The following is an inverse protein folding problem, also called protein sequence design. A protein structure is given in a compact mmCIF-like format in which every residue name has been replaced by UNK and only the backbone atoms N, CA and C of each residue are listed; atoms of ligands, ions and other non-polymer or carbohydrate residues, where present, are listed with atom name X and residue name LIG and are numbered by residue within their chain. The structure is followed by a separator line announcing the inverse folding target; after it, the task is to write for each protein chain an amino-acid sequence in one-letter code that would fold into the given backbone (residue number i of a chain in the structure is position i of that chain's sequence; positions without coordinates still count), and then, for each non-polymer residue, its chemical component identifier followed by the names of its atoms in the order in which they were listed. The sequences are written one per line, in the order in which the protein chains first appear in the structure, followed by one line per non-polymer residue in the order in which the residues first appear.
data_IF_421110138634
#
_entry.id   IF_421110138634
#
_cell.length_a   1.000
_cell.length_b   1.000
_cell.length_c   1.000
_cell.angle_alpha   90.00
_cell.angle_beta   90.00
_cell.angle_gamma   90.00
#
_symmetry.space_group_name_H-M   'P 1'
#
loop_
_entity.id
_entity.type
_entity.pdbx_description
1 polymer ?
#
# COMPACT_ATOMS: atom_id res chain seq x y z
N UNK A 1 6.12 0.82 -21.03
CA UNK A 1 4.48 0.88 -20.44
C UNK A 1 3.84 2.28 -21.13
N UNK A 2 3.12 2.22 -21.27
CA UNK A 2 1.89 3.53 -21.63
C UNK A 2 2.79 5.00 -21.66
N UNK A 3 3.06 5.62 -22.87
CA UNK A 3 3.65 7.11 -22.71
C UNK A 3 2.76 8.32 -22.55
N UNK A 4 1.23 8.08 -23.35
CA UNK A 4 0.31 8.58 -23.48
C UNK A 4 -0.63 8.35 -24.18
N UNK A 5 -1.85 8.93 -23.65
CA UNK A 5 -2.90 8.89 -23.59
C UNK A 5 -3.94 9.62 -24.62
N UNK A 6 -4.22 9.52 -26.18
CA UNK A 6 -4.67 10.65 -26.84
C UNK A 6 -5.83 11.58 -25.97
N UNK A 7 -5.99 12.70 -26.26
CA UNK A 7 -6.98 13.62 -25.76
C UNK A 7 -8.83 13.13 -26.15
N UNK A 8 -8.74 12.43 -27.02
CA UNK A 8 -10.26 11.64 -27.28
C UNK A 8 -10.03 10.12 -26.14
N UNK A 9 -9.17 9.92 -25.26
CA UNK A 9 -9.12 8.21 -24.63
C UNK A 9 -9.28 6.98 -25.42
N UNK A 10 -8.86 7.45 -26.64
CA UNK A 10 -8.96 6.25 -27.31
C UNK A 10 -7.99 5.85 -28.04
N UNK A 11 -7.15 5.79 -27.94
CA UNK A 11 -5.33 5.89 -28.30
C UNK A 11 -4.94 5.85 -27.25
N UNK A 12 -4.18 4.55 -27.05
CA UNK A 12 -2.98 4.09 -25.88
C UNK A 12 -1.33 4.52 -26.88
N UNK A 13 -0.45 5.08 -26.67
CA UNK A 13 1.04 4.95 -26.90
C UNK A 13 1.87 4.41 -25.98
N UNK A 14 2.88 3.31 -26.64
CA UNK A 14 3.58 2.79 -25.59
C UNK A 14 5.37 3.13 -25.84
N UNK A 15 6.46 2.76 -24.86
CA UNK A 15 7.90 3.43 -24.58
C UNK A 15 8.29 2.62 -26.56
N UNK A 16 7.76 1.64 -27.24
CA UNK A 16 7.97 0.89 -27.92
C UNK A 16 8.06 2.13 -29.90
N UNK A 17 7.11 3.17 -29.52
CA UNK A 17 6.48 3.22 -30.55
C UNK A 17 5.49 2.56 -31.00
N UNK A 18 4.71 1.96 -30.38
CA UNK A 18 3.40 1.06 -30.44
C UNK A 18 2.34 2.05 -30.37
N UNK A 19 1.74 1.49 -30.81
CA UNK A 19 0.02 2.33 -30.02
C UNK A 19 -1.30 1.01 -30.70
N UNK A 20 -2.41 1.38 -29.41
CA UNK A 20 -3.24 0.65 -29.61
C UNK A 20 -4.84 1.03 -29.56
N UNK A 21 -5.80 0.86 -30.11
CA UNK A 21 -6.84 1.70 -30.01
C UNK A 21 -7.81 0.96 -28.62
N UNK A 22 -8.40 0.98 -28.49
CA UNK A 22 -9.98 0.87 -27.74
C UNK A 22 -11.07 2.13 -27.66
N UNK A 23 -12.21 1.24 -27.01
CA UNK A 23 -13.29 1.69 -26.91
C UNK A 23 -13.05 2.46 -25.42
N UNK A 24 -12.33 1.60 -24.58
CA UNK A 24 -12.44 2.12 -22.84
C UNK A 24 -10.65 2.28 -22.87
N UNK A 25 -9.96 2.91 -22.45
CA UNK A 25 -8.83 3.13 -21.64
C UNK A 25 -8.70 2.81 -20.27
N UNK A 26 -8.19 1.70 -19.62
CA UNK A 26 -8.17 1.49 -18.27
C UNK A 26 -6.67 1.93 -17.70
N UNK A 27 -5.71 3.04 -16.85
CA UNK A 27 -4.74 3.21 -16.91
C UNK A 27 -4.56 3.24 -15.35
N UNK A 28 -3.21 3.10 -14.98
CA UNK A 28 -3.04 3.24 -13.34
C UNK A 28 -1.86 4.72 -13.76
N UNK A 29 -1.91 5.65 -13.44
CA UNK A 29 -1.00 6.94 -13.68
C UNK A 29 0.05 7.04 -12.77
N UNK A 30 1.21 7.24 -13.10
CA UNK A 30 2.24 7.59 -12.01
C UNK A 30 1.74 8.45 -10.53
N UNK A 31 2.21 7.46 -9.51
CA UNK A 31 1.74 7.73 -8.44
C UNK A 31 2.62 9.01 -7.66
N UNK A 32 1.94 9.98 -6.89
CA UNK A 32 2.66 10.81 -6.34
C UNK A 32 2.60 11.26 -5.17
N UNK A 33 2.90 11.69 -4.42
CA UNK A 33 2.71 12.59 -2.74
C UNK A 33 1.86 13.59 -3.56
N UNK A 34 0.68 14.04 -2.62
CA UNK A 34 0.24 14.91 -2.73
C UNK A 34 0.50 16.45 -2.72
N UNK A 35 1.22 17.95 -3.29
CA UNK A 35 1.79 18.66 -3.66
C UNK A 35 1.80 19.19 -2.02
N UNK A 36 0.42 19.27 -1.25
CA UNK A 36 0.96 19.76 0.22
C UNK A 36 1.69 19.20 1.15
N UNK A 37 1.70 17.86 0.97
CA UNK A 37 2.83 17.01 1.40
C UNK A 37 4.43 17.51 0.84
N UNK A 38 4.51 17.48 -0.26
CA UNK A 38 5.69 18.14 -0.72
C UNK A 38 6.24 19.17 -0.46
N UNK A 39 5.42 20.26 -0.59
CA UNK A 39 5.67 21.49 -0.03
C UNK A 39 5.91 22.06 1.56
N UNK A 40 5.53 20.88 2.12
CA UNK A 40 5.65 20.90 3.65
C UNK A 40 7.17 21.02 3.93
N UNK A 41 7.78 20.59 2.70
CA UNK A 41 9.49 19.71 3.08
C UNK A 41 9.47 18.43 3.85
N UNK A 42 8.52 17.77 4.29
CA UNK A 42 8.27 16.59 5.13
C UNK A 42 8.51 15.31 4.60
N UNK A 43 8.73 15.01 2.93
CA UNK A 43 9.07 13.92 1.96
C UNK A 43 11.16 14.42 1.91
N UNK A 44 11.23 15.64 2.90
CA UNK A 44 13.17 16.19 1.86
C UNK A 44 13.19 16.11 0.48
N UNK A 45 12.42 16.73 -0.05
CA UNK A 45 12.98 16.45 -2.02
C UNK A 45 12.67 14.93 -1.76
N UNK A 46 12.09 13.90 -1.76
CA UNK A 46 12.01 12.49 -2.16
C UNK A 46 10.49 12.29 -2.53
N UNK A 47 9.98 11.31 -3.59
CA UNK A 47 8.73 10.67 -4.03
C UNK A 47 7.75 10.60 -2.85
N UNK A 48 8.69 10.01 -2.07
CA UNK A 48 7.70 9.49 -0.93
C UNK A 48 8.41 10.11 0.66
N UNK A 49 7.28 9.92 1.65
CA UNK A 49 7.90 10.45 2.83
C UNK A 49 9.07 9.00 3.73
N UNK A 50 10.09 10.02 4.15
CA UNK A 50 10.60 8.62 4.30
C UNK A 50 10.22 8.83 6.12
N UNK A 51 10.04 7.62 6.89
CA UNK A 51 9.62 7.15 8.17
C UNK A 51 10.60 6.25 8.89
N UNK A 52 10.41 5.99 10.03
CA UNK A 52 11.38 4.92 10.78
C UNK A 52 10.06 3.84 10.66
N UNK A 53 10.88 2.71 10.05
CA UNK A 53 10.07 1.40 9.61
C UNK A 53 9.38 0.95 10.91
N UNK A 54 9.95 1.04 12.35
CA UNK A 54 9.22 0.33 13.67
C UNK A 54 7.94 1.38 14.43
N UNK A 55 8.31 2.89 14.07
CA UNK A 55 7.35 3.76 14.45
C UNK A 55 6.49 4.58 13.51
N UNK A 56 6.67 4.58 12.10
CA UNK A 56 6.69 5.48 11.34
C UNK A 56 6.22 6.70 11.83
N UNK A 57 7.28 7.16 12.25
CA UNK A 57 7.57 8.38 13.01
C UNK A 57 8.94 9.33 11.48
N UNK A 58 8.10 10.49 11.11
CA UNK A 58 9.12 11.03 10.25
C UNK A 58 10.14 11.77 10.82
N UNK A 59 10.81 12.15 9.97
CA UNK A 59 11.92 12.81 10.76
C UNK A 59 11.71 14.19 11.80
N UNK A 60 10.71 14.36 11.44
CA UNK A 60 9.97 15.77 12.91
C UNK A 60 9.26 15.05 13.78
N UNK A 61 9.40 14.88 15.03
CA UNK A 61 9.64 14.40 15.75
C UNK A 61 7.82 14.59 16.36
N UNK A 62 7.12 13.61 16.57
CA UNK A 62 5.23 13.37 16.50
C UNK A 62 4.86 14.38 15.80
N UNK A 63 5.40 13.67 14.13
CA UNK A 63 4.59 13.35 13.03
C UNK A 63 4.37 12.41 12.50
N UNK A 64 4.08 11.36 12.02
CA UNK A 64 3.78 10.37 11.14
C UNK A 64 3.35 10.38 10.58
N UNK A 65 3.34 9.68 9.03
CA UNK A 65 3.08 9.26 8.11
C UNK A 65 2.84 8.11 7.90
N UNK A 66 1.51 7.58 7.21
CA UNK A 66 0.69 5.81 7.42
C UNK A 66 0.27 6.07 5.42
N UNK A 67 0.46 4.71 5.68
CA UNK A 67 -0.61 4.59 4.05
C UNK A 67 -0.07 4.97 2.78
N UNK A 68 -0.15 5.38 1.45
CA UNK A 68 0.58 5.44 0.34
C UNK A 68 1.59 6.52 0.44
N UNK A 69 1.37 7.68 0.89
CA UNK A 69 2.32 8.65 1.44
C UNK A 69 3.67 8.11 1.81
N UNK A 70 3.90 7.02 2.28
CA UNK A 70 4.69 6.80 3.00
C UNK A 70 5.93 6.21 1.93
N UNK A 71 7.06 5.58 2.30
CA UNK A 71 8.17 4.72 2.11
C UNK A 71 8.69 3.87 2.95
N UNK A 72 8.77 2.30 3.31
CA UNK A 72 9.12 1.89 4.39
C UNK A 72 10.01 0.96 3.75
N UNK A 73 11.20 0.70 3.21
CA UNK A 73 12.34 0.00 2.91
C UNK A 73 11.91 -1.49 3.33
N UNK A 74 12.03 -2.55 2.57
CA UNK A 74 11.93 -3.62 3.14
C UNK A 74 13.23 -4.91 1.86
N UNK A 75 14.20 -4.63 2.39
CA UNK A 75 15.40 -5.19 1.68
C UNK A 75 15.94 -4.21 0.89
N UNK A 76 16.22 -4.79 -0.69
CA UNK A 76 15.63 -4.28 -2.24
C UNK A 76 14.25 -3.17 -2.23
N UNK A 77 13.21 -4.16 -1.80
CA UNK A 77 11.84 -3.57 -1.98
C UNK A 77 11.53 -2.45 -1.12
N UNK A 78 10.02 -2.21 -1.36
CA UNK A 78 9.43 -1.40 0.11
C UNK A 78 7.87 -2.30 0.17
N UNK A 79 7.38 -2.07 0.75
CA UNK A 79 6.62 -2.15 1.59
C UNK A 79 4.97 -1.73 0.61
N UNK A 80 4.45 -2.80 -0.17
CA UNK A 80 3.25 -2.06 -1.08
C UNK A 80 2.12 -1.47 -0.68
N UNK A 81 2.32 -0.55 -1.28
CA UNK A 81 0.85 0.39 -1.35
C UNK A 81 -0.46 -0.29 -1.74
N UNK A 82 -1.17 -0.42 -0.21
CA UNK A 82 -2.08 -1.10 -0.33
C UNK A 82 -2.84 -0.62 1.10
N UNK A 83 -3.99 -0.82 0.93
CA UNK A 83 -5.29 -0.47 2.17
C UNK A 83 -4.88 -1.58 3.59
N UNK A 84 -4.47 -2.53 2.91
CA UNK A 84 -4.06 -3.72 4.66
C UNK A 84 -2.99 -3.13 4.96
N UNK A 85 -1.62 -2.66 4.28
CA UNK A 85 -0.67 -1.94 5.22
C UNK A 85 -1.07 -0.44 5.83
N UNK A 86 -1.82 -0.14 4.86
CA UNK A 86 -2.05 1.33 5.40
C UNK A 86 -2.87 1.36 6.92
N UNK A 87 -3.92 0.13 6.65
CA UNK A 87 -4.53 -0.02 7.82
C UNK A 87 -4.01 -0.73 9.17
N UNK A 88 -3.14 -1.22 8.77
CA UNK A 88 -2.47 -1.99 9.96
C UNK A 88 -1.03 -0.74 10.64
N UNK A 89 -0.54 0.26 9.73
CA UNK A 89 0.74 1.52 10.16
C UNK A 89 -1.02 2.53 10.93
N UNK A 90 -1.85 2.75 10.43
CA UNK A 90 -3.05 3.54 11.17
C UNK A 90 -3.05 2.97 13.08
N UNK A 91 -3.58 1.81 12.80
CA UNK A 91 -3.62 1.10 13.98
C UNK A 91 -2.25 1.07 14.86
N UNK A 92 -1.28 0.99 14.57
CA UNK A 92 0.40 1.14 15.11
C UNK A 92 0.20 2.88 15.47
N UNK A 93 0.40 3.35 14.61
CA UNK A 93 0.81 4.97 15.57
C UNK A 93 -0.47 5.09 15.93
N UNK A 94 -1.95 4.70 16.17
CA UNK A 94 -2.91 5.01 17.46
C UNK A 94 -2.48 4.37 18.72
N UNK A 95 -1.68 3.28 18.36
CA UNK A 95 -1.32 2.85 19.65
C UNK A 95 -0.06 2.84 20.55
N UNK A 96 1.16 4.01 19.53
CA UNK A 96 1.83 4.51 20.15
C UNK A 96 1.75 5.87 20.92
N UNK A 97 0.50 6.62 20.09
CA UNK A 97 0.27 7.98 20.55
C UNK A 97 -0.82 7.87 21.73
N UNK A 98 -1.15 6.69 21.71
CA UNK A 98 -2.39 6.53 22.99
C UNK A 98 -1.19 5.98 24.14
N UNK A 99 0.10 5.19 24.28
CA UNK A 99 0.50 4.78 25.08
C UNK A 99 1.38 6.24 25.21
N UNK A 100 1.81 7.03 24.69
CA UNK A 100 2.64 8.34 24.62
C UNK A 100 1.50 9.43 25.66
N UNK A 101 0.26 9.14 25.44
CA UNK A 101 -0.50 10.09 26.21
C UNK A 101 -0.75 9.40 27.55
N UNK A 102 -0.79 7.86 27.84
CA UNK A 102 -0.95 7.57 28.85
C UNK A 102 0.18 7.16 29.77
N UNK A 103 1.32 7.25 29.32
CA UNK A 103 2.64 6.90 29.84
C UNK A 103 2.83 5.57 30.00
N UNK A 104 2.07 5.00 29.34
CA UNK A 104 2.39 3.60 29.31
C UNK A 104 3.42 2.67 28.90
N UNK A 105 3.58 1.91 28.49
CA UNK A 105 4.94 0.74 27.82
C UNK A 105 4.71 0.97 26.58
N UNK A 106 5.83 1.55 25.76
CA UNK A 106 5.83 1.50 24.37
C UNK A 106 5.15 0.37 23.62
N UNK A 107 4.65 0.26 22.39
CA UNK A 107 3.91 -0.99 21.92
C UNK A 107 4.89 -1.36 21.50
N UNK A 108 4.70 -3.27 21.15
CA UNK A 108 5.38 -3.78 19.86
C UNK A 108 5.77 -2.42 18.50
N UNK A 109 6.73 -2.86 17.64
CA UNK A 109 7.00 -2.20 16.71
C UNK A 109 6.07 -2.68 15.33
N UNK A 110 5.87 -1.83 14.23
CA UNK A 110 5.19 -2.00 13.39
C UNK A 110 5.70 -3.56 12.34
N UNK A 111 5.24 -4.60 12.28
CA UNK A 111 5.46 -5.62 11.96
C UNK A 111 5.85 -6.30 10.18
N UNK A 112 5.19 -5.07 9.52
CA UNK A 112 4.90 -5.19 8.31
C UNK A 112 3.71 -6.59 7.73
N UNK A 113 2.99 -6.93 8.44
CA UNK A 113 2.43 -7.88 7.87
C UNK A 113 1.06 -7.56 7.15
N UNK A 114 0.92 -8.46 6.11
CA UNK A 114 -0.23 -8.25 4.89
C UNK A 114 -0.53 -9.33 4.42
N UNK A 115 -2.10 -9.49 3.98
CA UNK A 115 -2.27 -10.06 2.77
C UNK A 115 -3.19 -9.14 1.94
N UNK A 116 -2.90 -9.76 0.56
CA UNK A 116 -3.73 -9.79 -0.17
C UNK A 116 -4.54 -10.90 -0.91
N UNK A 117 -5.50 -10.37 -2.08
CA UNK A 117 -6.66 -11.38 -2.63
C UNK A 117 -6.23 -11.41 -3.89
N UNK A 118 -5.88 -11.92 -4.49
CA UNK A 118 -6.08 -12.21 -6.15
C UNK A 118 -6.71 -12.91 -7.02
N UNK A 119 -7.74 -12.15 -7.73
CA UNK A 119 -9.05 -12.56 -8.66
C UNK A 119 -8.49 -13.06 -10.03
N UNK A 120 -8.89 -14.43 -9.87
CA UNK A 120 -9.03 -15.23 -10.76
C UNK A 120 -10.30 -15.65 -11.90
N UNK A 121 -10.10 -16.15 -12.64
CA UNK A 121 -11.26 -16.38 -13.48
C UNK A 121 -12.19 -17.73 -12.94
N UNK A 122 -12.94 -17.80 -13.60
CA UNK A 122 -14.24 -19.08 -12.78
C UNK A 122 -14.23 -18.91 -11.36
N UNK A 123 -14.59 -17.70 -10.85
CA UNK A 123 -15.02 -17.27 -9.46
C UNK A 123 -14.03 -18.11 -8.35
N UNK A 124 -12.82 -17.82 -8.83
CA UNK A 124 -11.67 -18.33 -7.60
C UNK A 124 -10.68 -17.25 -7.00
N UNK A 125 -10.31 -17.34 -6.19
CA UNK A 125 -9.43 -16.40 -6.10
C UNK A 125 -8.11 -17.11 -5.16
N UNK A 126 -6.93 -16.50 -5.08
CA UNK A 126 -5.80 -16.82 -4.17
C UNK A 126 -5.44 -16.03 -3.11
N UNK A 127 -4.57 -15.92 -2.28
CA UNK A 127 -4.25 -14.73 -1.46
C UNK A 127 -2.74 -14.85 -1.38
N UNK A 128 -2.20 -13.51 -1.81
CA UNK A 128 -0.64 -13.52 -1.11
C UNK A 128 -0.20 -12.72 0.07
N UNK A 129 0.64 -13.29 0.39
CA UNK A 129 0.96 -12.01 1.83
C UNK A 129 1.58 -12.82 2.82
N UNK A 130 2.09 -12.61 4.11
CA UNK A 130 2.82 -12.51 4.81
C UNK A 130 3.85 -11.68 5.54
N UNK A 131 4.84 -11.40 6.22
CA UNK A 131 5.90 -10.48 6.72
C UNK A 131 6.51 -9.72 5.55
N UNK A 132 6.59 -8.44 5.42
CA UNK A 132 7.45 -7.53 4.35
C UNK A 132 8.22 -6.82 4.94
N UNK A 133 8.47 -6.81 6.57
CA UNK A 133 9.70 -6.57 7.08
C UNK A 133 10.11 -7.54 7.94
N UNK A 134 11.71 -7.83 7.14
CA UNK A 134 12.31 -9.00 7.82
C UNK A 134 13.88 -8.54 7.00
N UNK A 135 14.91 -8.85 7.88
CA UNK A 135 16.29 -7.97 7.43
C UNK A 135 16.65 -8.71 6.47
N UNK A 136 16.14 -9.80 5.83
CA UNK A 136 16.35 -10.42 4.33
C UNK A 136 15.45 -9.69 2.74
N UNK A 137 14.44 -9.27 3.25
CA UNK A 137 13.49 -8.63 2.89
C UNK A 137 11.97 -9.56 2.41
N UNK A 138 11.26 -9.24 1.82
CA UNK A 138 9.86 -9.96 2.26
C UNK A 138 9.59 -11.74 2.18
N UNK A 139 8.79 -12.02 3.21
CA UNK A 139 8.97 -14.04 3.37
C UNK A 139 7.35 -13.44 3.06
N UNK A 140 6.66 -13.73 1.92
CA UNK A 140 5.56 -13.97 1.45
C UNK A 140 5.16 -15.71 0.55
N UNK A 141 4.12 -15.80 0.74
CA UNK A 141 3.77 -17.26 0.50
C UNK A 141 2.13 -16.79 -0.80
N UNK A 142 2.27 -17.27 -2.21
CA UNK A 142 1.24 -16.82 -2.76
C UNK A 142 0.19 -18.84 -2.69
N UNK A 143 -1.03 -18.47 -2.48
CA UNK A 143 -1.70 -19.91 -2.41
C UNK A 143 -2.18 -20.23 -4.18
N UNK A 144 -2.82 -21.38 -4.31
CA UNK A 144 -3.64 -21.58 -5.07
C UNK A 144 -5.07 -20.66 -5.55
N UNK A 145 -4.87 -20.60 -6.59
CA UNK A 145 -6.82 -19.68 -6.59
C UNK A 145 -7.44 -21.10 -6.42
N UNK A 146 -8.65 -20.54 -5.01
CA UNK A 146 -9.57 -21.77 -5.24
C UNK A 146 -10.95 -20.99 -4.98
N UNK A 147 -12.07 -21.50 -5.10
CA UNK A 147 -13.02 -21.40 -4.81
C UNK A 147 -13.65 -20.55 -3.13
N UNK A 148 -12.80 -21.51 -2.45
CA UNK A 148 -13.02 -21.47 -1.17
C UNK A 148 -12.10 -19.70 -0.88
N UNK A 149 -11.07 -19.36 -1.54
CA UNK A 149 -10.64 -18.38 -1.85
C UNK A 149 -10.96 -17.42 -2.02
N UNK A 150 -12.04 -17.47 -2.84
CA UNK A 150 -12.98 -16.64 -3.38
C UNK A 150 -14.31 -16.22 -2.13
N UNK A 151 -14.30 -17.38 -1.69
CA UNK A 151 -15.47 -16.76 -0.15
C UNK A 151 -14.69 -16.07 0.57
N UNK A 152 -13.41 -16.48 1.12
CA UNK A 152 -12.64 -16.05 1.87
C UNK A 152 -12.77 -14.26 1.83
N UNK A 153 -12.40 -13.44 0.26
CA UNK A 153 -12.31 -12.89 0.16
C UNK A 153 -13.38 -11.77 -0.07
N UNK A 154 -14.42 -12.40 -0.54
CA UNK A 154 -16.23 -11.93 -0.28
C UNK A 154 -16.07 -11.34 0.99
N UNK A 155 -15.92 -12.16 2.12
CA UNK A 155 -16.27 -11.94 3.25
C UNK A 155 -15.12 -10.72 4.01
N UNK A 156 -13.99 -10.77 3.85
CA UNK A 156 -12.97 -9.28 3.53
C UNK A 156 -13.52 -8.38 3.14
N UNK A 157 -14.39 -8.24 1.81
CA UNK A 157 -14.78 -6.90 1.32
C UNK A 157 -15.62 -6.75 1.71
N UNK A 158 -16.98 -7.40 2.61
CA UNK A 158 -17.87 -7.39 3.33
C UNK A 158 -17.87 -6.94 4.52
N UNK A 159 -17.05 -7.30 5.32
CA UNK A 159 -16.37 -6.93 6.68
C UNK A 159 -15.95 -5.41 6.50
N UNK A 160 -15.18 -5.16 5.35
CA UNK A 160 -14.28 -3.37 5.33
C UNK A 160 -15.80 -2.70 4.93
N UNK A 161 -16.82 -2.91 4.44
CA UNK A 161 -17.78 -2.26 4.12
C UNK A 161 -18.79 -1.87 5.28
N UNK A 162 -18.71 -2.90 6.46
CA UNK A 162 -19.60 -2.97 7.83
C UNK A 162 -18.87 -2.57 8.99
N UNK A 163 -17.49 -2.47 8.62
CA UNK A 163 -16.28 -1.46 9.56
C UNK A 163 -17.03 -0.35 9.81
N UNK A 164 -17.57 0.06 11.05
CA UNK A 164 -17.62 1.39 11.60
C UNK A 164 -16.69 2.08 12.93
N UNK A 165 -16.05 3.02 12.23
CA UNK A 165 -15.07 3.52 13.08
C UNK A 165 -15.86 4.22 13.88
#
# INVERSE_FOLDING_TARGET
GVVEVSPNGREASFADGSSTFADVISTIPVHKIPDVVADSGISKGKPWVPVNSKTLETSITNIFAIGDVNVIPSGEFAIPKAGVFASGQGKKVGEIIASQINQSDTPDPYDGVGLCYLSYSGGRSATVGGKFLTGSGPETTLSDPTASGKKHKDRFERDWRNFKI
#
